data_IF_911482601072
#
_entry.id   IF_911482601072
#
_cell.length_a   1.000
_cell.length_b   1.000
_cell.length_c   1.000
_cell.angle_alpha   90.00
_cell.angle_beta   90.00
_cell.angle_gamma   90.00
#
_symmetry.space_group_name_H-M   'P 1'
#
loop_
_entity.id
_entity.type
_entity.pdbx_description
1 polymer ?
#
# COMPACT_ATOMS: atom_id res chain seq x y z
N UNK A 1 -3.21 -2.01 29.08
CA UNK A 1 -4.68 -2.42 27.86
C UNK A 1 -4.65 -1.20 28.34
N UNK A 2 -5.13 -0.37 26.83
CA UNK A 2 -5.67 0.67 26.96
C UNK A 2 -6.77 -0.18 26.28
N UNK A 3 -8.06 -0.44 26.35
CA UNK A 3 -9.19 -0.60 25.24
C UNK A 3 -8.96 -0.51 24.31
N UNK A 4 -9.34 -1.02 23.25
CA UNK A 4 -9.82 -0.48 21.73
C UNK A 4 -10.58 0.44 21.42
N UNK A 5 -11.71 0.37 22.22
CA UNK A 5 -12.86 1.20 22.29
C UNK A 5 -12.65 3.07 22.50
N UNK A 6 -11.80 2.50 23.45
CA UNK A 6 -10.99 4.56 23.78
C UNK A 6 -10.18 4.75 22.61
N UNK A 7 -9.51 4.11 21.65
CA UNK A 7 -8.86 4.21 20.09
C UNK A 7 -10.22 4.98 19.51
N UNK A 8 -11.63 3.74 19.36
CA UNK A 8 -12.03 3.65 18.78
C UNK A 8 -13.09 5.24 18.48
N UNK A 9 -13.42 5.27 19.53
CA UNK A 9 -14.29 7.08 19.88
C UNK A 9 -13.07 8.24 19.48
N UNK A 10 -11.86 8.11 19.71
CA UNK A 10 -10.64 9.29 19.42
C UNK A 10 -10.46 9.31 17.91
N UNK A 11 -9.98 8.29 17.43
CA UNK A 11 -9.85 8.24 15.95
C UNK A 11 -11.00 8.59 14.94
N UNK A 12 -12.84 8.14 15.46
CA UNK A 12 -13.57 8.63 14.60
C UNK A 12 -13.69 9.87 15.34
N UNK A 13 -13.80 10.77 16.40
CA UNK A 13 -13.78 12.35 16.42
C UNK A 13 -12.85 13.14 16.32
N UNK A 14 -11.82 12.65 15.40
CA UNK A 14 -11.05 13.51 15.11
C UNK A 14 -10.63 13.80 13.79
N UNK A 15 -11.76 13.19 12.87
CA UNK A 15 -12.15 13.21 11.34
C UNK A 15 -10.58 11.87 11.25
N UNK A 16 -10.82 10.56 11.39
CA UNK A 16 -9.90 10.15 10.48
C UNK A 16 -9.77 9.08 9.10
N UNK A 17 -8.93 9.73 8.78
CA UNK A 17 -8.61 9.76 7.23
C UNK A 17 -8.72 8.45 6.17
N UNK A 18 -9.97 7.43 6.37
CA UNK A 18 -10.43 6.64 6.24
C UNK A 18 -11.69 6.71 6.10
N UNK A 19 -12.31 7.11 4.87
CA UNK A 19 -13.86 7.49 5.03
C UNK A 19 -14.91 5.91 5.71
N UNK A 20 -14.68 4.92 5.27
CA UNK A 20 -15.54 3.72 5.18
C UNK A 20 -14.69 2.08 5.83
N UNK A 21 -13.64 2.28 5.08
CA UNK A 21 -13.10 0.53 5.16
C UNK A 21 -12.96 -0.08 3.91
N UNK A 22 -13.90 0.70 3.05
CA UNK A 22 -14.31 -0.13 1.82
C UNK A 22 -13.60 0.41 0.41
N UNK A 23 -12.18 0.81 0.60
CA UNK A 23 -11.04 1.25 -0.18
C UNK A 23 -10.98 0.30 -0.48
N UNK A 24 -10.73 0.39 -2.53
CA UNK A 24 -9.85 -0.43 -3.22
C UNK A 24 -9.10 1.00 -4.16
N UNK A 25 -7.62 0.74 -4.22
CA UNK A 25 -6.93 1.18 -4.59
C UNK A 25 -6.69 0.48 -5.85
N UNK A 26 -6.11 1.48 -6.42
CA UNK A 26 -5.53 1.22 -8.23
C UNK A 26 -4.40 2.19 -8.11
N UNK A 27 -3.29 1.39 -8.64
CA UNK A 27 -1.96 1.88 -8.73
C UNK A 27 -2.02 1.93 -10.21
N UNK A 28 -2.31 3.66 -10.79
CA UNK A 28 -2.32 3.59 -12.36
C UNK A 28 -1.32 4.27 -13.04
N UNK A 29 -0.15 3.41 -12.49
CA UNK A 29 0.69 3.53 -13.25
C UNK A 29 1.72 2.37 -13.31
N UNK A 30 2.93 2.14 -14.22
CA UNK A 30 4.06 1.61 -14.03
C UNK A 30 5.15 2.40 -13.99
N UNK A 31 6.34 1.53 -14.48
CA UNK A 31 8.18 2.22 -14.26
C UNK A 31 8.44 3.37 -15.67
N UNK A 32 7.45 2.41 -17.01
CA UNK A 32 7.66 2.95 -18.06
C UNK A 32 6.41 4.07 -18.05
N UNK A 33 5.30 4.54 -17.73
CA UNK A 33 4.52 5.53 -17.96
C UNK A 33 4.62 6.54 -18.24
N UNK A 34 5.93 6.89 -17.88
CA UNK A 34 6.76 8.21 -18.60
C UNK A 34 6.73 8.03 -19.97
N UNK A 35 7.15 7.12 -20.81
CA UNK A 35 7.48 7.00 -21.83
C UNK A 35 6.25 6.98 -23.11
N UNK A 36 5.45 7.53 -22.57
CA UNK A 36 3.56 7.01 -23.37
C UNK A 36 3.01 8.71 -22.98
N UNK A 37 1.55 9.03 -23.61
CA UNK A 37 1.01 9.89 -22.82
C UNK A 37 -0.20 9.37 -22.43
N UNK A 38 0.49 9.39 -21.03
CA UNK A 38 0.21 8.73 -19.94
C UNK A 38 -1.27 9.25 -19.28
N UNK A 39 -1.42 11.01 -19.34
CA UNK A 39 -2.83 10.78 -18.90
C UNK A 39 -4.00 10.71 -19.84
N UNK A 40 -3.98 10.78 -21.24
CA UNK A 40 -4.52 10.84 -22.20
C UNK A 40 -5.30 8.91 -22.07
N UNK A 41 -4.19 8.38 -22.21
CA UNK A 41 -4.58 6.39 -21.74
C UNK A 41 -4.79 6.27 -20.72
N UNK A 42 -4.66 7.00 -19.47
CA UNK A 42 -5.54 6.73 -18.24
C UNK A 42 -7.11 7.45 -18.43
N UNK A 43 -7.55 8.47 -18.92
CA UNK A 43 -8.55 9.05 -19.64
C UNK A 43 -9.57 8.22 -19.94
N UNK A 44 -9.02 7.78 -20.85
CA UNK A 44 -10.22 6.00 -21.82
C UNK A 44 -10.05 5.09 -20.92
N UNK A 45 -9.45 5.05 -19.71
CA UNK A 45 -9.84 3.81 -18.86
C UNK A 45 -10.46 4.24 -17.32
N UNK A 46 -10.94 5.47 -17.10
CA UNK A 46 -11.76 5.65 -15.81
C UNK A 46 -13.01 5.26 -15.83
N UNK A 47 -13.99 5.03 -17.00
CA UNK A 47 -14.90 4.07 -16.73
C UNK A 47 -15.15 3.22 -16.85
N UNK A 48 -14.63 2.57 -17.05
CA UNK A 48 -13.98 0.90 -17.10
C UNK A 48 -13.02 0.75 -15.50
N UNK A 49 -12.09 1.53 -14.64
CA UNK A 49 -11.88 1.55 -13.69
C UNK A 49 -12.93 1.64 -12.50
N UNK A 50 -14.24 2.65 -12.75
CA UNK A 50 -15.42 3.07 -11.81
C UNK A 50 -15.91 1.53 -12.14
N UNK A 51 -16.42 1.06 -12.93
CA UNK A 51 -17.26 -0.14 -13.35
C UNK A 51 -16.52 -1.47 -12.50
N UNK A 52 -15.23 -1.61 -12.61
CA UNK A 52 -14.58 -2.56 -12.06
C UNK A 52 -14.99 -2.57 -10.07
N UNK A 53 -15.01 -1.64 -10.13
CA UNK A 53 -15.21 -0.78 -8.19
C UNK A 53 -14.09 -0.76 -7.74
N UNK A 54 -12.94 -0.04 -8.20
CA UNK A 54 -11.81 0.97 -7.61
C UNK A 54 -12.70 2.22 -7.27
N UNK A 55 -12.14 2.41 -5.79
CA UNK A 55 -12.07 3.49 -4.97
C UNK A 55 -11.70 4.81 -5.55
N UNK A 56 -10.30 4.58 -5.73
CA UNK A 56 -9.05 5.67 -5.45
C UNK A 56 -8.46 5.05 -6.69
N UNK A 57 -7.63 6.40 -7.18
CA UNK A 57 -6.77 5.88 -8.45
C UNK A 57 -5.09 6.67 -7.29
N UNK A 58 -4.19 6.15 -7.30
CA UNK A 58 -2.91 5.96 -7.22
C UNK A 58 -2.42 6.72 -8.50
N UNK A 59 -2.01 8.32 -9.01
CA UNK A 59 -1.30 8.72 -10.02
C UNK A 59 -0.07 8.96 -9.64
N UNK A 60 1.11 9.39 -11.12
CA UNK A 60 1.97 9.43 -10.44
C UNK A 60 2.58 10.76 -10.23
N UNK A 61 3.73 11.23 -9.72
CA UNK A 61 4.09 12.02 -9.58
C UNK A 61 3.74 13.14 -10.48
N UNK A 62 3.05 14.45 -9.96
CA UNK A 62 2.34 14.95 -11.43
C UNK A 62 3.01 16.01 -12.01
N UNK A 63 4.33 16.10 -11.47
CA UNK A 63 4.98 17.65 -11.54
C UNK A 63 6.75 16.89 -12.61
N UNK A 64 7.37 18.17 -12.66
CA UNK A 64 8.72 17.81 -13.22
C UNK A 64 9.81 17.18 -12.16
N UNK A 65 10.76 16.72 -12.85
CA UNK A 65 11.60 15.85 -12.15
C UNK A 65 13.03 16.27 -12.81
N UNK A 66 14.40 15.44 -12.57
CA UNK A 66 15.37 15.46 -13.14
C UNK A 66 16.19 14.38 -13.60
N UNK A 67 15.63 13.35 -13.47
CA UNK A 67 15.91 12.12 -13.63
C UNK A 67 15.42 12.24 -15.41
N UNK A 68 15.48 11.25 -16.37
CA UNK A 68 14.93 11.16 -17.76
C UNK A 68 13.88 12.07 -17.51
N UNK A 69 12.88 12.06 -16.70
CA UNK A 69 11.98 12.71 -16.41
C UNK A 69 12.44 14.65 -15.61
N UNK A 70 13.47 15.07 -16.52
CA UNK A 70 13.73 16.16 -16.56
C UNK A 70 15.03 16.53 -16.06
N UNK A 71 15.52 18.07 -16.67
CA UNK A 71 17.06 18.58 -16.34
C UNK A 71 17.28 20.25 -16.47
N UNK A 72 18.55 20.12 -15.50
CA UNK A 72 19.09 21.57 -15.25
C UNK A 72 18.09 22.65 -14.86
N UNK A 73 18.01 22.22 -13.38
CA UNK A 73 17.14 22.86 -12.03
C UNK A 73 17.65 22.40 -10.99
N UNK A 74 18.81 22.34 -10.59
CA UNK A 74 19.70 21.45 -9.08
C UNK A 74 18.95 22.32 -8.06
N UNK A 75 17.87 23.14 -7.83
CA UNK A 75 17.79 23.45 -6.73
C UNK A 75 16.19 24.67 -7.14
N UNK A 76 15.85 24.86 -8.13
CA UNK A 76 14.77 25.78 -8.40
C UNK A 76 14.34 25.32 -9.64
N UNK A 77 13.75 23.85 -10.10
CA UNK A 77 12.47 24.00 -11.17
C UNK A 77 11.58 22.73 -10.66
N UNK A 78 10.05 23.56 -10.93
CA UNK A 78 8.91 23.01 -10.93
C UNK A 78 8.09 23.65 -11.36
N UNK A 79 6.89 23.20 -12.68
CA UNK A 79 6.19 23.65 -13.29
C UNK A 79 5.60 25.38 -13.29
N UNK A 80 6.52 25.99 -13.04
CA UNK A 80 6.24 27.22 -12.66
C UNK A 80 5.83 27.93 -11.39
N UNK A 81 5.42 27.46 -10.25
CA UNK A 81 5.67 27.61 -8.73
C UNK A 81 6.83 28.03 -8.53
N UNK A 82 7.31 29.21 -7.94
CA UNK A 82 8.69 29.70 -7.56
C UNK A 82 8.41 29.08 -6.11
N UNK A 83 8.54 27.77 -5.44
CA UNK A 83 9.08 27.63 -4.40
C UNK A 83 10.46 28.35 -3.81
N UNK A 84 10.52 29.33 -3.67
CA UNK A 84 11.94 30.03 -3.51
C UNK A 84 13.17 29.61 -2.20
N UNK A 85 12.94 28.50 -2.28
CA UNK A 85 14.14 27.44 -1.77
C UNK A 85 15.21 27.92 -2.05
N UNK A 86 16.57 28.42 -1.09
CA UNK A 86 17.95 28.05 -1.24
C UNK A 86 18.87 27.06 -0.46
N UNK A 87 20.04 27.39 -0.24
CA UNK A 87 20.71 25.97 0.48
C UNK A 87 19.96 25.16 1.60
N UNK A 88 19.49 26.96 2.60
CA UNK A 88 19.22 26.43 3.85
C UNK A 88 17.75 25.25 3.89
N UNK A 89 16.94 24.88 2.80
CA UNK A 89 16.18 24.10 2.70
C UNK A 89 16.23 22.64 2.25
N UNK A 90 17.87 22.42 2.30
CA UNK A 90 18.67 21.21 2.20
C UNK A 90 19.41 20.77 3.19
N UNK A 91 19.47 19.48 3.69
CA UNK A 91 19.97 19.24 4.60
C UNK A 91 21.17 18.87 4.76
N UNK A 92 22.33 19.00 5.83
CA UNK A 92 24.04 19.64 5.67
C UNK A 92 24.21 18.21 5.23
N UNK A 93 23.88 17.34 5.43
CA UNK A 93 24.38 16.01 5.16
C UNK A 93 23.83 15.69 3.75
N UNK A 94 23.50 16.16 3.15
CA UNK A 94 23.19 16.00 1.88
C UNK A 94 23.68 17.31 0.50
N UNK A 95 24.61 18.76 2.02
CA UNK A 95 25.14 19.05 0.91
C UNK A 95 24.67 20.62 1.00
N UNK A 96 23.81 20.77 1.41
CA UNK A 96 22.94 21.82 1.68
C UNK A 96 23.60 23.21 3.24
N UNK A 97 22.80 23.75 3.59
CA UNK A 97 23.46 24.80 5.13
C UNK A 97 21.87 24.26 5.85
N UNK A 98 21.04 23.76 5.90
CA UNK A 98 19.87 23.01 6.36
C UNK A 98 20.61 22.78 8.09
N UNK A 99 19.61 21.90 8.38
CA UNK A 99 20.08 21.00 10.24
C UNK A 99 20.31 19.62 9.02
N UNK A 100 21.11 18.63 10.13
CA UNK A 100 21.03 17.40 10.18
C UNK A 100 19.29 16.42 9.28
N UNK A 101 19.61 15.67 8.68
CA UNK A 101 18.42 14.70 7.92
C UNK A 101 17.64 13.92 9.73
N UNK A 102 16.52 13.85 9.45
CA UNK A 102 15.83 13.34 10.32
C UNK A 102 15.01 12.43 10.47
N UNK A 103 16.09 11.18 9.10
CA UNK A 103 15.14 9.87 8.71
C UNK A 103 16.99 9.27 7.69
N UNK A 104 16.68 8.68 6.98
CA UNK A 104 17.53 7.65 5.77
C UNK A 104 17.70 8.45 4.48
N UNK A 105 18.99 8.86 4.62
CA UNK A 105 19.22 9.82 3.23
C UNK A 105 19.25 8.76 1.96
N UNK A 106 18.54 9.60 1.02
CA UNK A 106 18.37 9.00 -0.41
C UNK A 106 19.44 9.77 -1.20
N UNK A 107 20.49 8.63 -1.54
CA UNK A 107 21.73 8.91 -2.23
C UNK A 107 21.32 9.50 -3.52
N UNK A 108 22.27 10.53 -4.12
CA UNK A 108 22.46 11.16 -5.71
C UNK A 108 21.49 12.25 -5.86
N UNK A 109 20.44 12.83 -4.74
CA UNK A 109 20.06 14.29 -4.92
C UNK A 109 20.03 14.87 -3.16
N UNK A 110 19.69 16.09 -3.18
CA UNK A 110 19.81 16.72 -2.27
C UNK A 110 18.79 16.70 -1.39
N UNK A 111 18.57 16.06 -0.39
CA UNK A 111 17.61 15.90 1.27
C UNK A 111 17.13 17.15 1.30
N UNK A 112 15.89 17.14 1.52
CA UNK A 112 15.39 18.40 1.91
C UNK A 112 14.91 18.31 3.87
N UNK A 113 15.45 19.45 4.06
CA UNK A 113 15.34 19.61 5.86
C UNK A 113 13.56 20.22 6.03
N UNK A 114 13.27 19.22 6.64
CA UNK A 114 11.51 19.17 7.30
C UNK A 114 11.52 19.75 7.97
N UNK A 115 12.60 20.30 8.89
CA UNK A 115 12.72 20.62 10.53
C UNK A 115 12.62 22.41 9.95
N UNK A 116 13.04 22.77 9.26
CA UNK A 116 12.34 24.16 8.65
C UNK A 116 11.45 24.41 8.40
N UNK A 117 10.94 25.75 9.51
CA UNK A 117 9.38 25.72 9.03
C UNK A 117 8.62 26.74 8.16
N UNK A 118 9.39 27.28 7.30
CA UNK A 118 9.13 27.32 6.07
C UNK A 118 8.85 26.27 4.98
N UNK A 119 9.86 25.06 5.25
CA UNK A 119 9.88 24.17 4.14
C UNK A 119 8.63 23.60 4.60
N UNK A 120 8.62 23.31 5.90
CA UNK A 120 6.47 22.51 6.15
C UNK A 120 6.01 23.66 5.78
N UNK A 121 6.13 24.70 6.08
CA UNK A 121 4.45 26.00 5.22
C UNK A 121 4.30 25.81 3.58
N UNK A 122 5.58 25.98 2.82
CA UNK A 122 5.42 25.75 1.53
C UNK A 122 4.88 24.51 0.95
N UNK A 123 5.28 23.57 1.41
CA UNK A 123 4.45 21.81 1.02
C UNK A 123 3.23 22.03 1.56
N UNK A 124 2.86 22.57 2.87
CA UNK A 124 1.66 22.56 3.11
C UNK A 124 0.47 23.60 2.42
N UNK A 125 1.21 24.77 1.93
CA UNK A 125 0.56 25.36 0.86
C UNK A 125 0.22 25.18 -0.55
N UNK A 126 1.46 24.10 -0.95
CA UNK A 126 1.17 23.25 -2.02
C UNK A 126 0.47 21.94 -2.26
N UNK A 127 0.44 21.34 -0.83
CA UNK A 127 -0.41 19.93 -0.85
C UNK A 127 -2.21 20.84 -0.99
N UNK A 128 -2.02 21.64 -0.17
CA UNK A 128 -3.53 22.65 -0.25
C UNK A 128 -3.85 23.14 -1.63
N UNK A 129 -3.41 23.38 -2.49
CA UNK A 129 -3.25 23.65 -3.79
C UNK A 129 -3.53 22.72 -4.84
N UNK A 130 -2.74 21.55 -4.44
CA UNK A 130 -3.55 20.20 -4.92
C UNK A 130 -4.69 19.57 -4.61
N UNK A 131 -5.04 20.31 -3.81
CA UNK A 131 -6.39 19.48 -3.68
C UNK A 131 -7.53 20.77 -3.89
N UNK A 132 -7.20 21.59 -3.34
CA UNK A 132 -8.44 22.69 -4.24
C UNK A 132 -8.45 23.66 -5.48
N UNK A 133 -7.24 23.33 -5.87
CA UNK A 133 -7.00 23.78 -7.18
C UNK A 133 -7.05 23.08 -8.41
N UNK A 134 -6.28 22.16 -7.80
CA UNK A 134 -6.39 20.37 -8.77
C UNK A 134 -7.15 19.44 -9.01
N UNK A 135 -7.79 19.36 -7.17
CA UNK A 135 -8.94 18.29 -7.10
C UNK A 135 -8.18 17.18 -6.88
N UNK A 136 -6.60 16.91 -6.24
CA UNK A 136 -6.96 15.96 -5.46
C UNK A 136 -7.33 15.81 -4.55
N UNK A 137 -7.51 14.00 -3.77
CA UNK A 137 -8.28 14.57 -2.42
C UNK A 137 -7.36 13.70 -1.51
N UNK A 138 -6.36 12.76 -2.14
CA UNK A 138 -5.57 11.86 -1.12
C UNK A 138 -4.42 12.21 -1.53
N UNK A 139 -3.17 12.05 -0.22
CA UNK A 139 -1.68 11.16 -0.81
C UNK A 139 -1.28 10.35 -0.85
N UNK A 140 -0.21 9.69 -1.65
CA UNK A 140 0.83 8.42 -1.26
C UNK A 140 2.24 9.54 -1.20
N UNK A 141 2.27 9.55 0.60
CA UNK A 141 4.23 10.23 1.00
C UNK A 141 4.92 8.90 0.22
N UNK A 142 5.79 9.54 -0.48
CA UNK A 142 7.08 8.37 -0.75
C UNK A 142 8.34 8.45 -0.16
N UNK A 143 8.71 7.54 0.05
CA UNK A 143 10.30 7.38 0.99
C UNK A 143 10.16 7.32 2.39
N UNK A 144 8.85 7.68 3.40
CA UNK A 144 8.61 7.65 4.74
C UNK A 144 9.86 7.52 5.50
N UNK A 145 10.77 6.53 4.78
CA UNK A 145 11.87 6.37 6.17
C UNK A 145 12.99 7.79 5.57
N UNK A 146 12.49 8.68 5.12
CA UNK A 146 13.62 9.58 4.37
C UNK A 146 13.54 11.07 5.91
N UNK A 147 12.25 11.38 6.25
CA UNK A 147 11.95 12.35 7.26
C UNK A 147 11.07 11.60 8.10
N UNK A 148 11.19 12.34 9.34
CA UNK A 148 10.37 12.10 10.78
C UNK A 148 8.85 11.86 10.62
N UNK A 149 8.45 11.18 10.83
CA UNK A 149 6.65 10.95 10.64
C UNK A 149 5.88 12.12 11.16
N UNK A 150 6.43 12.43 12.50
CA UNK A 150 5.69 13.61 12.69
C UNK A 150 5.31 14.74 12.02
N UNK A 151 6.38 15.02 10.48
CA UNK A 151 5.96 15.88 9.28
C UNK A 151 5.09 15.80 8.31
N UNK A 152 4.60 14.18 8.36
CA UNK A 152 3.49 13.75 7.70
C UNK A 152 2.27 13.94 8.52
N UNK A 153 2.40 13.97 9.60
CA UNK A 153 1.72 14.24 10.57
C UNK A 153 0.89 15.74 10.49
N UNK A 154 2.08 16.80 10.47
CA UNK A 154 1.79 18.24 10.34
C UNK A 154 1.09 18.38 8.85
N UNK A 155 1.82 18.08 7.76
CA UNK A 155 1.17 18.10 6.60
C UNK A 155 -0.52 17.12 6.51
N UNK A 156 -0.51 16.33 7.12
CA UNK A 156 -2.14 15.73 7.05
C UNK A 156 -3.20 16.84 7.54
N UNK A 157 -2.48 17.15 9.15
CA UNK A 157 -3.11 18.12 9.84
C UNK A 157 -3.72 19.12 9.34
N UNK A 158 -3.04 20.01 8.33
CA UNK A 158 -2.96 21.53 7.60
C UNK A 158 -3.61 21.24 6.39
N UNK A 159 -3.23 20.37 5.32
CA UNK A 159 -3.98 20.09 4.36
C UNK A 159 -5.21 19.07 4.09
N UNK A 160 -5.48 18.41 5.18
CA UNK A 160 -6.89 17.60 5.61
C UNK A 160 -7.34 17.01 4.50
N UNK A 161 -6.57 15.59 3.65
CA UNK A 161 -6.69 15.11 2.87
C UNK A 161 -7.96 13.72 3.54
N UNK A 162 -8.87 12.74 2.12
CA UNK A 162 -9.58 12.14 2.82
C UNK A 162 -9.08 10.80 2.92
N UNK A 163 -7.76 10.38 2.46
CA UNK A 163 -6.89 9.26 2.77
C UNK A 163 -5.81 9.70 2.78
N UNK A 164 -4.72 9.00 2.88
CA UNK A 164 -3.54 9.08 3.28
C UNK A 164 -2.52 7.57 3.22
N UNK A 165 -1.70 7.41 3.03
CA UNK A 165 -0.74 6.36 2.93
C UNK A 165 0.97 6.55 2.30
N UNK A 166 1.87 6.30 3.68
CA UNK A 166 2.89 6.23 3.34
C UNK A 166 4.10 4.89 2.89
N UNK A 167 5.10 5.25 2.35
CA UNK A 167 5.61 4.04 1.74
C UNK A 167 6.86 4.12 2.64
N UNK A 168 6.76 3.61 4.26
CA UNK A 168 7.66 2.72 4.86
C UNK A 168 8.03 1.51 4.84
N UNK A 169 9.20 2.01 3.67
CA UNK A 169 9.65 0.51 2.81
C UNK A 169 11.12 0.18 3.56
N UNK A 170 11.12 -1.15 4.93
CA UNK A 170 12.28 -1.37 5.82
C UNK A 170 12.55 -2.48 5.39
N UNK A 171 13.91 -3.02 5.87
CA UNK A 171 14.37 -4.26 5.36
C UNK A 171 13.54 -5.08 6.74
N UNK A 172 12.99 -6.38 5.69
CA UNK A 172 12.52 -7.73 6.45
C UNK A 172 13.40 -8.44 7.36
N UNK A 173 13.10 -9.43 8.33
CA UNK A 173 13.80 -9.88 9.19
C UNK A 173 14.80 -11.18 8.07
N UNK A 174 15.75 -11.63 8.15
CA UNK A 174 16.33 -12.47 7.18
C UNK A 174 17.46 -13.25 8.21
N UNK A 175 18.15 -14.47 8.19
CA UNK A 175 18.61 -15.21 8.81
C UNK A 175 19.94 -15.92 8.17
N UNK A 176 20.66 -16.13 8.26
CA UNK A 176 21.84 -16.72 7.44
C UNK A 176 21.56 -18.10 8.12
N UNK A 177 22.48 -19.04 7.51
CA UNK A 177 23.36 -18.68 5.86
C UNK A 177 22.81 -18.88 4.53
N UNK A 178 21.18 -18.67 4.63
CA UNK A 178 20.82 -19.26 3.29
C UNK A 178 19.79 -17.98 3.14
N UNK A 179 19.64 -17.01 3.89
CA UNK A 179 19.42 -15.93 4.13
C UNK A 179 17.65 -16.03 3.41
N UNK A 180 17.32 -16.82 3.92
CA UNK A 180 15.88 -17.02 3.97
C UNK A 180 14.53 -15.83 5.01
N UNK A 181 13.91 -15.51 4.34
CA UNK A 181 12.60 -14.65 5.24
C UNK A 181 12.36 -15.55 6.91
N UNK A 182 12.36 -14.88 7.60
CA UNK A 182 12.24 -15.53 9.10
C UNK A 182 10.81 -15.44 9.31
N UNK A 183 9.95 -16.80 9.61
CA UNK A 183 8.87 -17.05 9.94
C UNK A 183 8.20 -15.64 10.62
N UNK A 184 8.67 -15.19 11.79
CA UNK A 184 8.36 -14.08 12.23
C UNK A 184 8.71 -13.04 12.04
N UNK A 185 8.09 -12.15 11.81
CA UNK A 185 8.35 -10.56 10.88
C UNK A 185 7.57 -9.48 11.92
N UNK A 186 7.73 -9.94 13.54
CA UNK A 186 6.93 -8.95 14.34
C UNK A 186 7.61 -7.10 14.26
N UNK A 187 9.11 -7.69 14.65
CA UNK A 187 9.99 -6.59 14.41
C UNK A 187 9.65 -5.88 13.31
N UNK A 188 9.76 -6.41 11.91
CA UNK A 188 9.16 -5.28 10.65
C UNK A 188 7.91 -4.94 10.88
N UNK A 189 6.96 -5.65 11.42
CA UNK A 189 5.60 -4.27 11.34
C UNK A 189 5.57 -3.93 12.42
N UNK A 190 6.04 -3.80 13.60
CA UNK A 190 6.25 -3.12 14.71
C UNK A 190 6.73 -1.79 14.47
N UNK A 191 7.62 -1.56 13.40
CA UNK A 191 8.47 -0.72 12.72
C UNK A 191 7.76 0.70 12.13
N UNK A 192 6.48 -0.38 10.65
CA UNK A 192 5.95 -0.11 10.07
C UNK A 192 4.44 1.03 11.43
N UNK A 193 4.10 -0.17 12.34
CA UNK A 193 2.81 0.89 13.21
C UNK A 193 3.84 1.78 14.21
N UNK A 194 4.90 1.63 14.65
CA UNK A 194 5.45 2.70 15.30
C UNK A 194 6.06 4.05 14.57
N UNK A 195 5.82 3.96 13.07
CA UNK A 195 5.71 4.69 11.87
C UNK A 195 4.23 5.72 12.06
N UNK A 196 3.73 4.87 11.55
CA UNK A 196 2.29 5.32 11.57
C UNK A 196 1.30 5.86 13.10
N UNK A 197 1.77 5.07 14.12
CA UNK A 197 1.69 6.04 15.60
C UNK A 197 1.94 7.61 15.46
N UNK A 198 3.51 7.45 14.96
CA UNK A 198 4.36 8.73 15.25
C UNK A 198 3.78 9.93 13.81
N UNK A 199 2.94 9.69 13.16
CA UNK A 199 2.00 9.88 12.26
C UNK A 199 0.82 10.63 13.29
N UNK A 200 0.49 10.38 14.63
CA UNK A 200 -0.78 10.41 15.22
C UNK A 200 -1.88 9.16 14.52
N UNK A 201 -1.71 8.05 14.12
CA UNK A 201 -2.31 7.22 13.10
C UNK A 201 -3.18 7.77 12.08
N UNK A 202 -3.07 8.96 11.71
CA UNK A 202 -3.52 9.25 10.98
C UNK A 202 -3.22 8.88 9.54
N UNK A 203 -2.27 8.31 9.14
CA UNK A 203 -2.02 7.58 7.87
C UNK A 203 -1.96 6.66 8.01
N UNK A 204 -2.29 6.04 6.70
CA UNK A 204 -1.80 4.26 6.59
C UNK A 204 -0.25 4.02 6.40
N UNK A 205 -0.44 2.83 5.91
CA UNK A 205 0.94 2.38 5.42
C UNK A 205 0.94 0.88 4.43
N UNK A 206 1.69 1.09 3.20
CA UNK A 206 2.04 0.10 2.69
C UNK A 206 2.09 -1.73 3.27
N UNK A 207 2.00 -2.42 3.15
CA UNK A 207 1.94 -4.02 4.29
C UNK A 207 2.97 -4.22 3.83
N UNK A 208 4.20 -3.91 3.44
CA UNK A 208 5.28 -4.48 2.84
C UNK A 208 5.86 -5.95 3.52
N UNK A 209 5.31 -5.94 4.77
CA UNK A 209 5.64 -7.61 5.93
C UNK A 209 4.17 -8.35 4.97
N UNK A 210 2.96 -8.04 4.83
CA UNK A 210 2.23 -8.82 4.21
C UNK A 210 2.87 -9.41 2.89
N UNK A 211 3.53 -8.18 1.91
CA UNK A 211 4.37 -8.44 0.65
C UNK A 211 4.99 -9.11 0.71
N UNK A 212 6.10 -9.56 1.72
CA UNK A 212 7.00 -10.41 1.86
C UNK A 212 7.02 -11.44 2.10
N UNK A 213 5.99 -11.68 3.80
CA UNK A 213 5.59 -12.85 3.81
C UNK A 213 4.56 -13.54 2.54
N UNK A 214 3.65 -13.37 1.76
CA UNK A 214 3.12 -13.66 1.07
C UNK A 214 3.80 -14.51 -0.38
N UNK A 215 4.61 -13.66 -0.19
CA UNK A 215 6.01 -13.71 -1.68
C UNK A 215 6.33 -15.17 -1.50
N UNK A 216 6.99 -15.29 -0.45
CA UNK A 216 7.53 -16.60 -0.07
C UNK A 216 6.34 -18.04 0.62
N UNK A 217 4.99 -17.19 1.27
CA UNK A 217 4.32 -18.48 1.11
C UNK A 217 3.91 -19.14 0.15
N UNK A 218 3.77 -18.81 -1.09
CA UNK A 218 3.06 -19.33 -2.24
C UNK A 218 4.00 -19.90 -2.63
N UNK A 219 5.46 -20.03 -2.34
CA UNK A 219 6.08 -20.67 -3.17
C UNK A 219 6.08 -22.52 -2.28
N UNK A 220 4.91 -22.85 -2.10
CA UNK A 220 4.65 -24.00 -1.28
C UNK A 220 5.14 -23.98 0.07
N UNK A 221 4.74 -23.13 0.92
CA UNK A 221 5.49 -22.22 1.98
C UNK A 221 4.00 -21.59 2.85
N UNK A 222 2.60 -22.14 2.48
CA UNK A 222 1.59 -21.47 2.95
C UNK A 222 1.44 -21.24 3.97
N UNK A 223 2.14 -21.94 4.88
CA UNK A 223 2.08 -21.90 6.82
C UNK A 223 2.47 -20.76 7.48
N UNK A 224 3.37 -19.90 6.40
CA UNK A 224 3.43 -18.75 6.91
C UNK A 224 2.35 -17.75 6.98
N UNK A 225 1.90 -18.11 6.48
CA UNK A 225 0.17 -16.85 6.45
C UNK A 225 -0.46 -16.94 7.53
N UNK A 226 0.20 -18.12 9.05
CA UNK A 226 -0.45 -17.58 10.24
C UNK A 226 0.16 -17.24 11.34
N UNK A 227 0.72 -16.55 11.77
CA UNK A 227 1.12 -16.06 13.06
C UNK A 227 0.90 -17.11 14.38
N UNK A 228 1.50 -16.75 15.35
CA UNK A 228 1.88 -17.88 17.01
C UNK A 228 0.19 -17.75 17.42
N UNK A 229 -0.12 -16.30 17.13
CA UNK A 229 -1.59 -15.84 17.67
C UNK A 229 -3.07 -16.71 16.62
N UNK A 230 -2.70 -17.38 15.57
CA UNK A 230 -3.59 -17.87 14.75
C UNK A 230 -3.80 -16.65 13.91
N UNK A 231 -3.11 -15.50 13.73
CA UNK A 231 -4.23 -14.02 13.08
C UNK A 231 -2.87 -14.13 11.61
N UNK A 232 -3.23 -13.24 10.85
CA UNK A 232 -2.52 -13.00 9.72
C UNK A 232 -1.24 -12.38 10.14
N UNK A 233 0.31 -12.67 9.13
CA UNK A 233 1.22 -12.52 10.01
C UNK A 233 2.13 -10.78 9.65
N UNK A 234 1.16 -10.21 8.94
CA UNK A 234 1.65 -8.43 8.51
C UNK A 234 1.08 -7.83 9.24
N UNK A 235 1.17 -6.08 8.76
CA UNK A 235 0.77 -4.97 9.63
C UNK A 235 -1.06 -5.60 9.81
N UNK A 236 -1.29 -6.37 8.53
CA UNK A 236 -3.25 -6.40 8.64
C UNK A 236 -3.25 -7.50 10.20
N UNK A 237 -2.22 -7.96 10.45
CA UNK A 237 -3.34 -8.57 11.52
C UNK A 237 -2.90 -8.00 13.11
N UNK A 238 -2.29 -7.04 13.12
CA UNK A 238 -2.19 -6.05 14.20
C UNK A 238 -3.01 -4.73 14.29
N UNK A 239 -2.84 -4.25 12.45
CA UNK A 239 -3.76 -2.63 12.65
C UNK A 239 -4.23 -2.58 10.80
N UNK A 240 -5.13 -3.71 10.66
CA UNK A 240 -5.87 -3.86 9.47
C UNK A 240 -6.38 -2.77 9.08
N UNK A 241 -7.38 -1.88 9.72
CA UNK A 241 -7.35 -0.73 9.26
C UNK A 241 -6.47 0.64 8.66
N UNK A 242 -5.57 0.55 8.55
CA UNK A 242 -4.11 1.21 8.63
C UNK A 242 -3.32 0.43 7.84
N UNK A 243 -3.02 -0.74 7.22
CA UNK A 243 -3.16 -2.00 6.64
C UNK A 243 -3.17 -1.41 4.90
N UNK A 244 -2.30 -0.95 3.96
CA UNK A 244 -2.61 -0.99 2.80
C UNK A 244 -1.49 -1.87 2.23
N UNK A 245 -2.57 -3.10 1.37
CA UNK A 245 -2.13 -4.56 1.18
C UNK A 245 -2.17 -4.38 -0.71
N UNK A 246 -1.07 -5.12 -1.05
CA UNK A 246 -0.70 -4.85 -2.33
C UNK A 246 0.08 -5.95 -2.60
N UNK A 247 0.00 -6.52 -3.95
CA UNK A 247 1.35 -7.88 -4.62
C UNK A 247 2.17 -7.50 -5.36
N UNK A 248 2.15 -6.13 -5.59
CA UNK A 248 3.19 -5.04 -6.55
C UNK A 248 2.91 -3.92 -6.85
N UNK A 249 3.87 -3.16 -6.98
CA UNK A 249 4.25 -1.98 -7.20
C UNK A 249 5.09 -1.38 -8.55
N UNK A 250 5.79 0.07 -8.75
CA UNK A 250 6.69 0.45 -9.77
C UNK A 250 8.10 -0.17 -9.44
N UNK A 251 8.40 0.02 -8.30
CA UNK A 251 9.70 -0.68 -7.78
C UNK A 251 10.01 -2.31 -7.76
N UNK A 252 9.23 -2.86 -6.68
CA UNK A 252 8.94 -4.23 -6.21
C UNK A 252 8.73 -5.06 -7.93
N UNK A 253 8.31 -4.76 -8.72
CA UNK A 253 7.85 -4.87 -10.09
C UNK A 253 8.19 -4.35 -11.44
N UNK A 254 7.63 -3.87 -12.52
CA UNK A 254 7.50 -3.48 -13.41
C UNK A 254 9.04 -3.85 -14.61
N UNK A 255 9.53 -2.92 -14.75
CA UNK A 255 10.98 -3.19 -15.64
C UNK A 255 12.46 -2.94 -14.15
N UNK A 256 11.62 -2.14 -13.04
CA UNK A 256 12.46 -2.53 -12.08
C UNK A 256 12.78 -3.47 -11.38
N UNK A 257 11.62 -4.56 -11.17
CA UNK A 257 11.77 -5.67 -10.46
C UNK A 257 12.75 -6.00 -9.60
N UNK A 258 13.03 -4.91 -8.63
CA UNK A 258 13.89 -4.92 -7.33
C UNK A 258 13.02 -6.19 -5.86
N UNK A 259 11.57 -6.71 -6.55
CA UNK A 259 11.32 -7.30 -5.38
C UNK A 259 9.86 -8.13 -5.86
N UNK A 260 9.99 -8.88 -6.75
CA UNK A 260 8.99 -9.49 -7.44
C UNK A 260 8.23 -10.56 -6.88
N UNK A 261 7.03 -10.05 -6.89
CA UNK A 261 5.77 -11.72 -6.64
C UNK A 261 6.32 -12.71 -8.01
N UNK A 262 6.00 -13.81 -7.25
CA UNK A 262 6.22 -14.69 -8.17
C UNK A 262 5.30 -14.89 -9.60
N UNK A 263 5.68 -14.62 -10.39
CA UNK A 263 4.50 -14.76 -11.67
C UNK A 263 3.71 -15.56 -11.82
N UNK A 264 3.99 -16.71 -11.69
CA UNK A 264 2.77 -17.75 -11.81
C UNK A 264 1.58 -17.88 -10.36
N UNK A 265 2.37 -17.01 -9.48
CA UNK A 265 1.38 -17.11 -8.34
C UNK A 265 0.55 -15.97 -8.09
N UNK A 266 0.42 -14.91 -9.43
CA UNK A 266 -0.22 -13.54 -9.06
C UNK A 266 -1.63 -13.66 -8.90
N UNK A 267 -2.15 -14.63 -8.96
CA UNK A 267 -3.92 -14.68 -8.48
C UNK A 267 -3.86 -14.87 -7.10
N UNK A 268 -2.95 -15.94 -6.81
CA UNK A 268 -3.28 -16.07 -4.96
C UNK A 268 -2.85 -14.86 -3.95
N UNK A 269 -1.73 -14.08 -4.82
CA UNK A 269 -2.00 -12.82 -4.20
C UNK A 269 -3.05 -11.95 -3.98
N UNK A 270 -3.72 -11.86 -4.85
CA UNK A 270 -4.79 -11.14 -5.59
C UNK A 270 -6.02 -11.85 -5.04
N UNK A 271 -6.30 -13.30 -4.86
CA UNK A 271 -7.26 -14.37 -4.03
C UNK A 271 -7.23 -13.72 -2.61
N UNK A 272 -5.83 -13.86 -1.98
CA UNK A 272 -5.51 -13.53 -0.46
C UNK A 272 -5.68 -11.70 -0.18
N UNK A 273 -5.41 -10.72 -0.81
CA UNK A 273 -5.47 -9.09 -0.60
C UNK A 273 -6.92 -8.59 -0.81
N UNK A 274 -7.75 -9.58 -1.85
CA UNK A 274 -8.95 -8.58 -2.10
C UNK A 274 -10.05 -9.66 -1.19
N UNK A 275 -9.52 -10.71 -0.69
CA UNK A 275 -10.69 -11.44 0.31
C UNK A 275 -10.44 -11.28 2.05
N UNK A 276 -8.85 -10.26 2.43
CA UNK A 276 -8.82 -10.30 3.46
C UNK A 276 -9.23 -8.73 3.97
N UNK A 277 -9.02 -8.40 5.43
CA UNK A 277 -8.71 -7.29 5.83
C UNK A 277 -7.83 -6.50 5.32
N UNK A 278 -7.83 -5.18 6.01
CA UNK A 278 -6.86 -4.19 4.75
C UNK A 278 -7.12 -3.30 3.77
N UNK A 279 -6.52 -3.06 3.16
CA UNK A 279 -7.24 -1.37 2.00
C UNK A 279 -6.64 -2.29 0.77
N UNK A 280 -6.76 -3.19 0.21
CA UNK A 280 -6.10 -3.64 -0.96
C UNK A 280 -6.21 -2.71 -2.23
N UNK A 281 -4.58 -2.61 -2.69
CA UNK A 281 -4.08 -2.34 -3.79
C UNK A 281 -3.88 -3.35 -5.12
N UNK A 282 -4.34 -2.89 -6.38
CA UNK A 282 -3.82 -3.69 -7.78
C UNK A 282 -2.82 -2.55 -8.12
N UNK A 283 -2.33 -3.91 -8.91
CA UNK A 283 -1.08 -2.61 -9.55
C UNK A 283 -1.41 -2.50 -11.05
N UNK A 284 -1.36 -1.76 -12.04
CA UNK A 284 -1.49 -1.38 -13.44
C UNK A 284 -0.63 -2.50 -14.22
N UNK A 285 -0.29 -3.45 -13.77
CA UNK A 285 0.54 -4.56 -15.38
C UNK A 285 -0.14 -5.85 -14.91
N UNK A 286 -0.93 -5.94 -13.70
CA UNK A 286 -1.93 -6.86 -13.46
C UNK A 286 -3.10 -6.97 -14.11
N UNK A 287 -3.71 -5.23 -13.94
CA UNK A 287 -5.01 -5.53 -14.69
C UNK A 287 -5.29 -4.60 -15.84
N UNK A 288 -4.60 -3.94 -16.40
CA UNK A 288 -4.16 -3.41 -18.18
C UNK A 288 -3.14 -3.81 -18.44
N UNK A 289 -1.99 -5.19 -18.19
CA UNK A 289 -0.56 -4.77 -18.75
C UNK A 289 -0.75 -5.43 -19.84
N UNK A 290 0.21 -6.63 -20.63
CA UNK A 290 0.40 -7.42 -21.79
C UNK A 290 -0.39 -8.51 -21.47
N UNK A 291 -0.49 -8.96 -20.25
CA UNK A 291 -1.31 -10.25 -20.27
C UNK A 291 -2.54 -9.86 -19.34
N UNK A 292 -3.47 -10.32 -20.39
CA UNK A 292 -5.26 -9.95 -19.81
C UNK A 292 -5.57 -11.26 -19.38
N UNK A 293 -5.09 -11.75 -18.75
CA UNK A 293 -5.26 -13.46 -17.77
C UNK A 293 -6.19 -12.87 -16.65
N UNK A 294 -5.28 -12.19 -15.90
CA UNK A 294 -5.59 -11.74 -14.55
C UNK A 294 -6.92 -10.76 -14.20
N UNK A 295 -7.13 -9.61 -15.59
CA UNK A 295 -7.97 -8.83 -15.40
C UNK A 295 -9.47 -9.35 -15.13
N UNK A 296 -9.83 -10.39 -15.67
CA UNK A 296 -11.28 -10.98 -15.14
C UNK A 296 -10.94 -11.46 -13.71
N UNK A 297 -10.35 -11.76 -13.32
CA UNK A 297 -10.11 -12.75 -12.18
C UNK A 297 -10.13 -11.78 -11.01
N UNK A 298 -9.26 -10.60 -10.89
CA UNK A 298 -8.96 -9.65 -9.93
C UNK A 298 -10.30 -8.99 -9.33
N UNK A 299 -11.04 -8.46 -11.37
CA UNK A 299 -12.56 -7.88 -11.05
C UNK A 299 -13.52 -8.55 -10.14
N UNK A 300 -13.76 -9.96 -10.61
CA UNK A 300 -14.62 -10.60 -10.27
C UNK A 300 -14.27 -10.74 -8.41
N UNK A 301 -13.04 -10.91 -8.10
CA UNK A 301 -12.89 -10.71 -6.52
C UNK A 301 -13.06 -9.58 -5.96
N UNK A 302 -12.62 -8.57 -6.87
CA UNK A 302 -13.19 -7.16 -6.00
C UNK A 302 -14.75 -6.87 -6.03
N UNK A 303 -15.31 -7.56 -7.14
CA UNK A 303 -16.93 -7.75 -6.73
C UNK A 303 -17.46 -8.89 -5.86
N UNK A 304 -17.19 -9.53 -5.46
CA UNK A 304 -17.13 -10.95 -4.67
C UNK A 304 -17.45 -10.06 -3.28
N UNK A 305 -15.64 -9.40 -2.86
CA UNK A 305 -15.56 -8.60 -1.70
C UNK A 305 -16.73 -7.46 -1.39
N UNK A 306 -16.89 -6.88 -2.22
CA UNK A 306 -17.99 -5.54 -2.40
C UNK A 306 -19.11 -6.08 -1.85
N UNK A 307 -19.59 -7.16 -2.74
CA UNK A 307 -21.19 -8.06 -2.27
C UNK A 307 -20.97 -8.56 -1.31
N UNK A 308 -20.17 -9.38 -0.44
CA UNK A 308 -19.79 -9.30 0.66
C UNK A 308 -19.80 -8.66 2.21
N UNK A 309 -19.19 -6.97 1.40
CA UNK A 309 -19.36 -5.84 2.31
C UNK A 309 -17.99 -6.39 3.12
N UNK A 310 -17.19 -7.06 2.27
CA UNK A 310 -16.02 -7.31 3.68
C UNK A 310 -14.84 -5.67 3.11
N UNK A 311 -14.58 -5.50 4.15
CA UNK A 311 -14.06 -4.20 3.88
C UNK A 311 -12.60 -4.30 5.50
N UNK A 312 -11.89 -3.23 5.42
CA UNK A 312 -10.55 -3.19 6.09
C UNK A 312 -10.65 -3.67 7.72
N UNK A 313 -11.39 -3.41 8.11
CA UNK A 313 -11.92 -4.11 9.50
C UNK A 313 -12.82 -5.39 9.73
N UNK A 314 -12.70 -6.19 8.96
CA UNK A 314 -13.39 -7.45 8.92
C UNK A 314 -12.50 -8.65 9.32
N UNK A 315 -13.37 -9.43 10.46
CA UNK A 315 -12.87 -10.66 11.14
C UNK A 315 -12.15 -11.42 10.46
N UNK A 316 -11.41 -12.12 10.53
CA UNK A 316 -10.58 -13.37 9.59
C UNK A 316 -10.20 -14.08 10.58
N UNK A 317 -10.79 -15.89 10.51
CA UNK A 317 -10.31 -17.14 11.07
C UNK A 317 -9.47 -17.90 10.04
N UNK A 318 -8.27 -18.27 10.56
CA UNK A 318 -7.20 -19.07 9.38
C UNK A 318 -7.65 -20.19 10.30
N UNK A 319 -8.23 -21.20 9.14
CA UNK A 319 -8.63 -22.50 9.11
C UNK A 319 -7.41 -23.31 9.08
N UNK A 320 -6.88 -23.41 7.46
CA UNK A 320 -5.60 -23.95 7.29
C UNK A 320 -4.62 -23.50 6.86
N UNK A 321 -3.42 -23.69 7.60
CA UNK A 321 -2.13 -23.41 6.86
C UNK A 321 -1.05 -24.09 7.21
N UNK A 322 -0.81 -25.05 5.83
CA UNK A 322 0.03 -26.07 5.45
C UNK A 322 1.09 -25.51 4.38
N UNK A 323 2.16 -26.25 3.83
CA UNK A 323 2.88 -25.82 3.27
C UNK A 323 2.19 -25.17 1.51
N UNK A 324 1.10 -26.50 1.33
CA UNK A 324 0.15 -26.42 -0.18
C UNK A 324 -1.15 -26.20 0.19
N UNK A 325 -1.25 -25.48 1.56
CA UNK A 325 -3.07 -25.05 1.73
C UNK A 325 -2.85 -24.07 2.64
N UNK A 326 -3.62 -22.84 2.36
CA UNK A 326 -3.96 -22.27 3.33
C UNK A 326 -5.50 -21.92 2.97
N UNK A 327 -6.66 -21.65 4.38
CA UNK A 327 -7.66 -21.15 3.88
C UNK A 327 -8.43 -20.63 5.01
N UNK A 328 -9.31 -19.08 4.97
CA UNK A 328 -9.91 -18.52 5.98
C UNK A 328 -11.19 -18.48 5.65
N UNK A 329 -11.84 -18.12 6.67
CA UNK A 329 -12.65 -17.08 6.75
C UNK A 329 -12.93 -16.16 7.08
N UNK A 330 -13.90 -14.95 6.24
CA UNK A 330 -13.97 -13.42 6.63
C UNK A 330 -15.23 -13.01 6.99
N UNK A 331 -15.64 -12.31 7.91
CA UNK A 331 -16.71 -12.26 8.53
C UNK A 331 -17.95 -13.02 8.59
N UNK A 332 -17.61 -14.39 8.12
CA UNK A 332 -18.57 -15.45 8.84
C UNK A 332 -19.35 -15.25 7.27
N UNK A 333 -18.74 -14.84 6.19
CA UNK A 333 -19.59 -14.30 4.99
C UNK A 333 -19.08 -14.74 3.99
N UNK A 334 -17.81 -15.02 3.34
CA UNK A 334 -16.70 -15.14 2.89
C UNK A 334 -15.80 -16.56 3.53
N UNK A 335 -15.41 -17.37 2.04
CA UNK A 335 -14.19 -18.13 2.72
C UNK A 335 -13.67 -18.40 1.35
N UNK A 336 -12.56 -18.61 1.26
CA UNK A 336 -11.30 -18.81 0.71
C UNK A 336 -9.96 -19.94 1.20
N UNK A 337 -9.72 -20.38 -0.24
CA UNK A 337 -8.14 -21.15 -0.32
C UNK A 337 -6.99 -20.57 -1.18
N UNK A 338 -6.07 -20.64 -0.95
CA UNK A 338 -4.85 -20.78 -2.05
C UNK A 338 -4.30 -22.14 -1.83
N UNK A 339 -2.98 -22.62 -2.50
CA UNK A 339 -1.83 -23.27 -2.80
C UNK A 339 -2.82 -24.48 -3.80
N UNK A 340 -2.08 -25.35 -3.81
CA UNK A 340 -2.22 -26.59 -4.71
C UNK A 340 -3.35 -28.04 -3.37
N UNK A 341 -3.26 -28.39 -2.34
CA UNK A 341 -3.94 -28.31 -1.83
C UNK A 341 -5.32 -28.62 -1.50
N UNK A 342 -6.28 -29.67 -2.06
CA UNK A 342 -7.76 -29.88 -2.13
C UNK A 342 -8.37 -29.10 -0.33
N UNK A 343 -9.64 -28.05 -1.12
CA UNK A 343 -10.06 -28.24 0.00
C UNK A 343 -11.64 -27.44 0.00
N UNK A 344 -12.51 -27.51 0.33
CA UNK A 344 -13.76 -26.82 0.41
C UNK A 344 -14.77 -26.27 1.51
N UNK A 345 -15.00 -25.70 2.16
CA UNK A 345 -15.66 -25.15 2.94
C UNK A 345 -16.91 -26.15 3.41
N UNK A 346 -17.25 -26.53 4.53
CA UNK A 346 -18.32 -27.65 4.79
C UNK A 346 -19.32 -26.94 5.27
N UNK A 347 -20.24 -26.80 4.81
CA UNK A 347 -22.13 -26.74 4.87
C UNK A 347 -23.05 -26.01 3.20
N UNK A 348 -24.26 -26.52 3.33
CA UNK A 348 -25.05 -26.52 1.90
C UNK A 348 -25.15 -24.77 2.06
N UNK A 349 -24.68 -23.80 2.87
CA UNK A 349 -25.39 -22.16 3.24
C UNK A 349 -23.98 -22.02 1.79
N UNK A 350 -23.07 -22.79 1.45
CA UNK A 350 -21.49 -22.16 0.73
C UNK A 350 -21.31 -22.04 -0.64
N UNK A 351 -21.65 -21.48 -1.85
CA UNK A 351 -21.73 -21.31 -3.12
C UNK A 351 -20.34 -21.08 -3.97
N UNK A 352 -19.72 -21.44 -4.58
CA UNK A 352 -18.75 -21.54 -5.03
C UNK A 352 -19.09 -19.74 -5.95
N UNK A 353 -18.00 -19.07 -6.21
CA UNK A 353 -18.16 -17.46 -5.89
C UNK A 353 -17.29 -17.08 -7.54
N UNK A 354 -16.02 -17.63 -7.32
CA UNK A 354 -14.40 -17.70 -8.00
C UNK A 354 -13.98 -18.47 -7.99
N UNK A 355 -13.19 -19.26 -8.37
CA UNK A 355 -11.95 -20.04 -8.76
C UNK A 355 -11.36 -19.92 -10.15
N UNK A 356 -10.11 -20.41 -9.91
CA UNK A 356 -8.72 -20.50 -11.07
C UNK A 356 -7.79 -21.01 -10.67
N UNK A 357 -6.40 -21.14 -10.83
CA UNK A 357 -5.29 -21.37 -10.64
C UNK A 357 -4.91 -21.11 -9.20
N UNK A 358 -5.11 -22.85 -8.17
CA UNK A 358 -4.38 -22.68 -6.99
C UNK A 358 -5.51 -21.67 -6.30
N UNK A 359 -6.25 -20.80 -6.57
CA UNK A 359 -7.40 -20.45 -5.77
C UNK A 359 -9.18 -20.87 -5.91
N UNK A 360 -9.75 -20.34 -5.18
CA UNK A 360 -11.07 -20.76 -4.41
C UNK A 360 -11.72 -19.75 -3.71
N UNK A 361 -13.07 -19.53 -3.80
CA UNK A 361 -13.38 -18.05 -2.95
C UNK A 361 -14.89 -18.48 -3.39
N UNK A 362 -15.63 -18.89 -1.83
CA UNK A 362 -17.06 -19.18 -1.42
C UNK A 362 -17.45 -17.77 -1.03
N UNK A 363 -19.21 -17.72 -0.84
CA UNK A 363 -19.80 -17.03 0.09
C UNK A 363 -21.07 -17.32 0.45
N UNK A 364 -21.85 -17.15 0.87
CA UNK A 364 -23.09 -17.61 1.84
C UNK A 364 -23.79 -16.84 0.79
#
# INVERSE_FOLDING_TARGET
MVSDENFEEQAARNGGIIKHGREILFQAFNWESHKHNWWSNLEEKVVDLAQSGFTSAWLPPPTQSLSPEGSNGMYNRYDGIPVSWDEHAVTSCSGGKGNESTGDNFDGVPNIDHTQPFVRKDIIDWLIWLRESIGFQDFRFDFTKGYAAKFVKEYIEQSKPLFAVGEYWDSCEYSPPDYRLNYNQDKHRQRIINWMDSTGGLCAAFDFTTKGILQEAVKGELWRLRDPEGKPPGVMGWWPSRSVTFVENHDTGSTQGHWPFPSDHIMEGYAYILTHPGIPTVFYDHFYGKDDSFHGGIAKLMEIGKCQDIHSRSAVKILEASSDLYSAIVDDKLCMKIGDGSWCPSGPEWKLAASGDRYAVWHK
#
